data_IF_044817468222
#
_entry.id   IF_044817468222
#
_cell.length_a   1.000
_cell.length_b   1.000
_cell.length_c   1.000
_cell.angle_alpha   90.00
_cell.angle_beta   90.00
_cell.angle_gamma   90.00
#
_symmetry.space_group_name_H-M   'P 1'
#
loop_
_entity.id
_entity.type
_entity.pdbx_description
1 polymer ?
#
# COMPACT_ATOMS: atom_id res chain seq x y z
N UNK A 1 0.45 9.36 53.77
CA UNK A 1 -0.63 9.18 52.64
C UNK A 1 0.31 10.47 51.51
N UNK A 2 0.67 11.70 51.31
CA UNK A 2 1.38 12.26 50.75
C UNK A 2 3.12 11.61 50.44
N UNK A 3 3.93 11.13 51.05
CA UNK A 3 5.41 10.22 51.18
C UNK A 3 4.82 9.34 49.94
N UNK A 4 3.77 8.17 50.32
CA UNK A 4 3.71 7.30 49.35
C UNK A 4 3.63 7.62 48.04
N UNK A 5 2.38 9.00 47.53
CA UNK A 5 2.02 9.64 46.83
C UNK A 5 2.77 10.09 45.92
N UNK A 6 4.05 10.39 46.47
CA UNK A 6 5.25 11.13 45.73
C UNK A 6 6.21 10.36 45.20
N UNK A 7 6.65 8.88 46.07
CA UNK A 7 7.05 7.51 45.76
C UNK A 7 6.59 6.90 44.56
N UNK A 8 4.91 7.36 44.22
CA UNK A 8 4.27 6.37 43.51
C UNK A 8 4.59 7.23 41.97
N UNK A 9 4.50 8.67 42.08
CA UNK A 9 5.02 9.98 40.66
C UNK A 9 6.20 9.28 40.45
N UNK A 10 7.21 9.28 41.52
CA UNK A 10 8.80 8.96 40.57
C UNK A 10 8.95 7.34 40.16
N UNK A 11 8.11 6.45 40.62
CA UNK A 11 8.54 5.11 39.86
C UNK A 11 7.70 5.54 38.79
N UNK A 12 6.28 5.93 38.37
CA UNK A 12 5.39 6.13 37.22
C UNK A 12 6.48 7.10 35.98
N UNK A 13 7.45 7.88 37.09
CA UNK A 13 8.02 8.83 35.88
C UNK A 13 9.65 7.72 35.82
N UNK A 14 10.34 7.47 36.34
CA UNK A 14 11.22 6.07 36.24
C UNK A 14 10.63 4.90 34.89
N UNK A 15 9.28 4.35 34.67
CA UNK A 15 8.48 3.66 34.03
C UNK A 15 8.50 4.23 33.17
N UNK A 16 8.16 5.95 32.78
CA UNK A 16 8.12 6.15 30.97
C UNK A 16 9.16 6.27 31.17
N UNK A 17 10.59 6.96 31.40
CA UNK A 17 12.23 6.90 31.06
C UNK A 17 12.46 5.72 30.49
N UNK A 18 11.91 4.30 30.98
CA UNK A 18 12.60 3.00 31.15
C UNK A 18 11.91 2.86 29.11
N UNK A 19 10.51 3.42 29.31
CA UNK A 19 9.64 3.18 28.11
C UNK A 19 10.73 3.49 26.92
N UNK A 20 10.13 4.76 27.10
CA UNK A 20 11.06 5.68 25.81
C UNK A 20 12.72 4.99 25.63
N UNK A 21 13.15 4.90 26.80
CA UNK A 21 14.38 4.14 26.44
C UNK A 21 14.19 3.05 25.79
N UNK A 22 13.10 1.96 25.92
CA UNK A 22 13.60 1.04 24.95
C UNK A 22 12.91 1.10 23.74
N UNK A 23 12.04 1.95 23.57
CA UNK A 23 11.42 2.87 21.98
C UNK A 23 12.61 2.87 21.54
N UNK A 24 13.60 4.20 21.79
CA UNK A 24 14.62 4.70 21.17
C UNK A 24 15.97 3.42 21.05
N UNK A 25 15.56 2.38 21.61
CA UNK A 25 16.97 1.02 21.46
C UNK A 25 16.22 0.23 20.23
N UNK A 26 15.03 0.09 20.12
CA UNK A 26 14.42 -0.39 18.63
C UNK A 26 14.53 0.64 17.73
N UNK A 27 14.27 1.59 17.51
CA UNK A 27 14.32 2.57 16.91
C UNK A 27 16.11 2.47 16.00
N UNK A 28 16.98 2.28 17.22
CA UNK A 28 18.38 2.13 16.61
C UNK A 28 18.52 0.55 15.95
N UNK A 29 17.97 -0.19 16.46
CA UNK A 29 18.73 -1.32 15.83
C UNK A 29 17.52 -1.34 14.46
N UNK A 30 17.00 -0.57 14.04
CA UNK A 30 15.67 -1.20 12.76
C UNK A 30 16.54 -0.41 11.88
N UNK A 31 17.23 0.80 12.31
CA UNK A 31 17.95 2.01 11.32
C UNK A 31 19.43 1.04 11.39
N UNK A 32 20.14 0.14 12.29
CA UNK A 32 21.58 -0.40 12.36
C UNK A 32 21.27 -1.84 11.41
N UNK A 33 19.79 -2.27 11.46
CA UNK A 33 19.44 -3.66 10.64
C UNK A 33 19.16 -3.18 9.07
N UNK A 34 19.07 -1.84 8.94
CA UNK A 34 18.71 -1.45 7.27
C UNK A 34 20.34 -1.07 6.74
N UNK A 35 21.01 -0.12 7.29
CA UNK A 35 22.46 0.00 7.12
C UNK A 35 23.23 -0.99 7.10
N UNK A 36 23.23 -2.24 7.68
CA UNK A 36 24.06 -3.57 7.72
C UNK A 36 23.39 -4.58 6.15
N UNK A 37 21.99 -4.28 6.31
CA UNK A 37 21.43 -4.87 4.89
C UNK A 37 21.96 -4.00 3.91
N UNK A 38 22.25 -3.17 3.41
CA UNK A 38 22.60 -2.38 2.41
C UNK A 38 24.34 -2.62 2.06
N UNK A 39 25.19 -2.81 3.56
CA UNK A 39 26.62 -2.79 3.49
C UNK A 39 26.45 -3.89 2.72
N UNK A 40 25.92 -5.38 3.25
CA UNK A 40 26.01 -6.88 2.76
C UNK A 40 26.04 -6.62 1.55
N UNK A 41 24.56 -6.29 0.56
CA UNK A 41 24.45 -6.28 -0.65
C UNK A 41 23.70 -5.30 -1.56
N UNK A 42 23.98 -4.43 -1.74
CA UNK A 42 23.71 -2.82 -1.80
C UNK A 42 22.69 -3.01 -2.97
N UNK A 43 23.42 -3.47 -4.00
CA UNK A 43 22.18 -3.96 -5.36
C UNK A 43 20.75 -4.38 -5.54
N UNK A 44 21.10 -5.62 -4.85
CA UNK A 44 19.80 -6.97 -4.31
C UNK A 44 18.90 -5.74 -3.13
N UNK A 45 19.55 -5.11 -1.85
CA UNK A 45 18.60 -4.22 -1.20
C UNK A 45 18.31 -3.05 -1.59
N UNK A 46 18.99 -2.27 -2.97
CA UNK A 46 18.28 -1.12 -3.20
C UNK A 46 17.05 -1.66 -3.88
N UNK A 47 17.43 -2.50 -5.34
CA UNK A 47 16.12 -3.32 -5.48
C UNK A 47 14.74 -3.90 -4.71
N UNK A 48 15.32 -4.28 -3.60
CA UNK A 48 14.23 -4.76 -2.79
C UNK A 48 13.31 -3.40 -1.93
N UNK A 49 14.45 -2.44 -1.54
CA UNK A 49 14.00 -1.54 -1.06
C UNK A 49 12.65 -0.57 -2.09
N UNK A 50 13.14 0.11 -3.18
CA UNK A 50 12.06 0.23 -4.32
C UNK A 50 10.54 -0.25 -3.99
N UNK A 51 11.08 -1.53 -4.33
CA UNK A 51 9.95 -2.62 -4.42
C UNK A 51 8.91 -2.77 -2.74
N UNK A 52 9.71 -2.54 -2.24
CA UNK A 52 8.79 -1.98 -0.59
C UNK A 52 7.99 -0.54 -0.55
N UNK A 53 9.11 0.52 -1.08
CA UNK A 53 8.57 2.09 -1.00
C UNK A 53 7.35 2.46 -2.30
N UNK A 54 7.52 1.25 -3.69
CA UNK A 54 6.31 1.57 -4.60
C UNK A 54 5.36 1.16 -3.79
N UNK A 55 5.23 -0.41 -3.00
CA UNK A 55 4.04 -1.07 -2.45
C UNK A 55 3.65 0.11 -1.15
N UNK A 56 4.19 0.49 -0.45
CA UNK A 56 3.85 1.37 0.73
C UNK A 56 3.22 2.65 0.07
N UNK A 57 3.95 3.10 -0.90
CA UNK A 57 3.48 4.27 -1.72
C UNK A 57 1.73 4.16 -2.49
N UNK A 58 1.68 3.15 -2.79
CA UNK A 58 0.29 2.54 -3.74
C UNK A 58 -0.54 2.10 -2.25
N UNK A 59 -0.32 1.49 -1.37
CA UNK A 59 -1.58 1.61 0.32
C UNK A 59 -1.40 3.19 0.64
N UNK A 60 -0.39 3.85 0.63
CA UNK A 60 -0.74 5.39 1.08
C UNK A 60 -1.97 6.27 -0.17
N UNK A 61 -1.83 5.79 -1.42
CA UNK A 61 -2.53 6.50 -2.45
C UNK A 61 -3.68 6.18 -3.08
N UNK A 62 -3.87 4.93 -2.31
CA UNK A 62 -5.32 4.30 -3.01
C UNK A 62 -5.03 3.97 -5.13
N UNK A 63 -3.73 4.23 -5.28
CA UNK A 63 -3.41 3.63 -6.31
C UNK A 63 -3.29 1.99 -7.05
N UNK A 64 -4.59 2.34 -7.76
CA UNK A 64 -5.00 0.56 -7.85
C UNK A 64 -3.85 0.67 -9.68
N UNK A 65 -3.43 -0.71 -9.52
CA UNK A 65 -2.89 -1.03 -10.65
C UNK A 65 -1.46 -0.81 -11.04
N UNK A 66 -1.01 -1.46 -11.77
CA UNK A 66 0.78 -0.97 -12.43
C UNK A 66 1.38 -0.86 -13.87
N UNK A 67 1.22 0.60 -14.47
CA UNK A 67 1.12 0.87 -15.35
C UNK A 67 2.24 0.51 -16.19
N UNK A 68 3.46 0.01 -15.34
CA UNK A 68 4.35 -0.21 -16.39
C UNK A 68 4.64 -2.02 -16.26
N UNK A 69 3.47 -2.44 -15.80
CA UNK A 69 3.12 -3.71 -16.35
C UNK A 69 2.15 -3.87 -16.62
N UNK A 70 1.26 -3.24 -17.21
CA UNK A 70 0.17 -3.04 -18.10
C UNK A 70 0.94 -2.35 -19.28
N UNK A 71 1.56 -2.07 -19.53
CA UNK A 71 2.24 -1.77 -20.65
C UNK A 71 2.98 -3.19 -21.72
N UNK A 72 3.09 -4.14 -20.83
CA UNK A 72 3.99 -5.46 -21.46
C UNK A 72 2.22 -6.35 -21.67
N UNK A 73 2.85 -6.69 -22.82
CA UNK A 73 1.82 -7.96 -23.33
C UNK A 73 1.28 -9.24 -22.50
N UNK A 74 2.70 -9.71 -21.54
CA UNK A 74 2.22 -11.22 -20.79
C UNK A 74 1.43 -10.34 -19.67
N UNK A 75 1.23 -9.01 -19.64
CA UNK A 75 0.12 -8.72 -18.73
C UNK A 75 -1.25 -9.35 -18.89
N UNK A 76 -1.35 -9.34 -20.35
CA UNK A 76 -2.71 -9.64 -20.59
C UNK A 76 -2.52 -11.24 -21.23
N UNK A 77 -1.88 -11.63 -21.19
CA UNK A 77 -1.62 -13.14 -20.94
C UNK A 77 -2.20 -14.34 -20.01
N UNK A 78 -3.22 -13.40 -18.86
CA UNK A 78 -3.59 -14.18 -17.47
C UNK A 78 -5.16 -14.52 -17.92
N UNK A 79 -5.30 -15.35 -16.93
CA UNK A 79 -6.29 -16.38 -17.08
C UNK A 79 -7.73 -15.40 -16.98
N UNK A 80 -7.43 -14.01 -16.23
CA UNK A 80 -8.89 -13.30 -16.34
C UNK A 80 -9.19 -12.37 -17.57
N UNK A 81 -8.41 -12.26 -18.60
CA UNK A 81 -7.75 -11.40 -19.71
C UNK A 81 -9.39 -12.00 -20.45
N UNK A 82 -10.06 -13.58 -20.87
CA UNK A 82 -11.09 -13.72 -21.77
C UNK A 82 -12.30 -13.37 -21.06
N UNK A 83 -12.29 -13.08 -19.99
CA UNK A 83 -13.65 -13.03 -18.96
C UNK A 83 -13.82 -11.11 -18.85
N UNK A 84 -12.45 -10.70 -18.76
CA UNK A 84 -12.65 -9.34 -18.78
C UNK A 84 -13.43 -8.57 -20.18
N UNK A 85 -11.87 -9.66 -21.52
CA UNK A 85 -12.98 -8.99 -22.67
C UNK A 85 -14.33 -9.14 -22.91
N UNK A 86 -15.06 -10.29 -22.03
CA UNK A 86 -16.49 -10.16 -22.57
C UNK A 86 -17.23 -9.42 -21.52
N UNK A 87 -16.99 -9.16 -20.39
CA UNK A 87 -17.52 -7.56 -19.24
C UNK A 87 -17.03 -6.83 -20.71
N UNK A 88 -16.24 -6.45 -20.94
CA UNK A 88 -15.66 -5.15 -21.88
C UNK A 88 -17.02 -5.18 -22.63
N UNK A 89 -17.26 -6.25 -23.92
CA UNK A 89 -17.90 -6.77 -24.92
C UNK A 89 -19.31 -6.27 -24.35
N UNK A 90 -20.06 -6.81 -23.89
CA UNK A 90 -21.17 -6.67 -22.82
C UNK A 90 -21.33 -5.34 -22.54
N UNK A 91 -20.55 -4.59 -21.70
CA UNK A 91 -20.72 -3.33 -21.52
C UNK A 91 -20.45 -2.34 -22.56
N UNK A 92 -19.58 -2.56 -23.65
CA UNK A 92 -20.00 -1.37 -24.76
C UNK A 92 -21.25 -1.63 -25.29
N UNK A 93 -21.80 -3.10 -26.02
CA UNK A 93 -23.19 -2.87 -26.54
C UNK A 93 -24.38 -2.53 -25.92
N UNK A 94 -24.52 -2.20 -24.59
CA UNK A 94 -25.67 -2.30 -23.90
C UNK A 94 -25.50 0.10 -24.17
N UNK A 95 -23.98 -0.01 -23.60
CA UNK A 95 -23.88 1.95 -23.48
C UNK A 95 -23.74 1.98 -25.22
N UNK A 96 -23.82 1.44 -26.75
CA UNK A 96 -24.09 1.98 -28.42
C UNK A 96 -26.14 1.63 -28.10
N UNK A 97 -26.15 0.37 -27.42
CA UNK A 97 -27.68 0.72 -27.66
C UNK A 97 -28.18 1.86 -26.97
N UNK A 98 -27.94 2.08 -26.00
CA UNK A 98 -28.47 3.38 -25.12
C UNK A 98 -28.48 4.83 -25.59
N UNK A 99 -26.94 4.93 -26.62
CA UNK A 99 -26.87 5.99 -27.50
C UNK A 99 -27.57 6.31 -28.17
N UNK A 100 -28.34 4.74 -28.99
CA UNK A 100 -29.25 4.71 -29.96
C UNK A 100 -30.39 5.20 -29.52
N UNK A 101 -30.74 4.94 -28.86
CA UNK A 101 -31.88 4.73 -27.91
C UNK A 101 -32.55 6.53 -27.72
N UNK A 102 -31.23 7.03 -27.05
CA UNK A 102 -31.17 8.41 -27.21
C UNK A 102 -31.58 9.14 -28.23
N UNK A 103 -30.22 9.11 -29.25
CA UNK A 103 -30.65 9.36 -30.37
C UNK A 103 -31.83 8.98 -31.50
N UNK A 104 -32.61 8.22 -30.89
CA UNK A 104 -33.75 8.07 -31.79
C UNK A 104 -35.35 8.80 -31.11
N UNK A 105 -35.24 9.29 -29.56
CA UNK A 105 -35.75 9.62 -28.74
C UNK A 105 -36.63 8.46 -28.20
N UNK A 106 -35.86 7.30 -28.14
CA UNK A 106 -37.00 6.25 -27.65
C UNK A 106 -36.97 6.16 -26.19
N UNK A 107 -37.74 7.07 -25.00
CA UNK A 107 -37.63 6.67 -23.90
C UNK A 107 -38.71 5.72 -23.48
N UNK A 108 -38.19 4.85 -22.67
CA UNK A 108 -38.34 3.53 -22.26
C UNK A 108 -39.22 4.21 -21.22
N UNK A 109 -40.75 3.81 -21.21
CA UNK A 109 -42.13 4.27 -19.89
C UNK A 109 -41.64 3.12 -19.01
#
# INVERSE_FOLDING_TARGET
MFSLLFKYLDIKSLDNKIHETVESINQLKISREFFLGFARDPQQFINKWLVSQTRDLKTMTDIVGNPEEERRGEFYEQSWTQEAVCRYFYSKVQQKRAELEQALGIRNN
#
